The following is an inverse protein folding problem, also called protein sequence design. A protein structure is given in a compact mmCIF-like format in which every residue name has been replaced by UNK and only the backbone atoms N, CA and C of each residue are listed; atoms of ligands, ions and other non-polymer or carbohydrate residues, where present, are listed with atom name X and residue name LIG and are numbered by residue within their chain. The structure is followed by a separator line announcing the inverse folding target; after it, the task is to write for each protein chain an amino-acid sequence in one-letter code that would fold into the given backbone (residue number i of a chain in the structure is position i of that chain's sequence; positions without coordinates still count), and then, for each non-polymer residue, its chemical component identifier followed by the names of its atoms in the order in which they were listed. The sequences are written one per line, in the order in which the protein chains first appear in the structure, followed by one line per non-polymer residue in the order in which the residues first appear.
data_IF_060245967773
#
_entry.id   IF_060245967773
#
_cell.length_a   1.000
_cell.length_b   1.000
_cell.length_c   1.000
_cell.angle_alpha   90.00
_cell.angle_beta   90.00
_cell.angle_gamma   90.00
#
_symmetry.space_group_name_H-M   'P 1'
#
loop_
_entity.id
_entity.type
_entity.pdbx_description
1 polymer ?
#
# COMPACT_ATOMS: atom_id res chain seq x y z
N UNK A 1 -68.15 3.74 5.62
CA UNK A 1 -66.90 3.81 5.28
C UNK A 1 -66.14 2.40 6.76
N UNK A 2 -64.91 2.11 6.27
CA UNK A 2 -64.56 0.61 6.62
C UNK A 2 -63.97 1.19 8.65
N UNK A 3 -64.24 0.18 9.51
CA UNK A 3 -63.81 0.65 10.75
C UNK A 3 -62.40 1.28 10.76
N UNK A 4 -61.36 0.51 9.88
CA UNK A 4 -59.88 0.98 9.45
C UNK A 4 -59.97 2.35 9.05
N UNK A 5 -60.76 3.22 8.46
CA UNK A 5 -60.41 4.11 7.96
C UNK A 5 -60.73 5.27 9.07
N UNK A 6 -61.99 4.90 9.47
CA UNK A 6 -62.22 6.02 11.27
C UNK A 6 -61.21 6.20 11.71
N UNK A 7 -60.58 4.68 12.68
CA UNK A 7 -59.34 4.44 13.25
C UNK A 7 -57.81 5.39 12.88
N UNK A 8 -57.88 5.20 11.20
CA UNK A 8 -56.95 6.53 11.22
C UNK A 8 -56.83 7.58 11.02
N UNK A 9 -58.19 8.18 10.57
CA UNK A 9 -58.25 9.51 11.02
C UNK A 9 -58.69 10.26 12.35
N UNK A 10 -58.88 9.17 13.42
CA UNK A 10 -59.16 9.35 14.80
C UNK A 10 -56.94 9.08 14.92
N UNK A 11 -56.12 8.63 14.53
CA UNK A 11 -55.02 8.63 14.98
C UNK A 11 -54.39 9.77 14.39
N UNK A 12 -54.65 10.11 13.37
CA UNK A 12 -54.16 11.30 12.57
C UNK A 12 -54.41 12.71 13.35
N UNK A 13 -56.22 13.13 13.64
CA UNK A 13 -56.45 14.00 14.56
C UNK A 13 -55.94 14.05 15.79
N UNK A 14 -55.84 13.05 16.43
CA UNK A 14 -55.25 13.36 17.68
C UNK A 14 -53.33 13.62 18.05
N UNK A 15 -53.04 13.07 16.88
CA UNK A 15 -51.20 13.42 16.59
C UNK A 15 -51.44 14.74 16.47
N UNK A 16 -52.32 15.62 15.53
CA UNK A 16 -52.32 16.84 15.34
C UNK A 16 -52.97 18.03 16.47
N UNK A 17 -53.59 17.15 16.93
CA UNK A 17 -53.80 18.10 18.43
C UNK A 17 -52.99 17.71 19.06
N UNK A 18 -52.44 16.76 19.17
CA UNK A 18 -50.70 16.67 20.51
C UNK A 18 -49.92 17.43 20.01
N UNK A 19 -49.25 17.43 18.62
CA UNK A 19 -48.38 18.49 17.96
C UNK A 19 -48.92 19.80 18.35
N UNK A 20 -50.10 20.39 17.85
CA UNK A 20 -50.32 21.78 18.15
C UNK A 20 -50.42 21.72 20.09
N UNK A 21 -51.04 21.21 20.78
CA UNK A 21 -50.84 21.65 22.29
C UNK A 21 -49.12 21.49 22.81
N UNK A 22 -48.70 20.59 21.78
CA UNK A 22 -47.00 20.19 22.78
C UNK A 22 -46.06 21.57 22.16
N UNK A 23 -46.49 22.32 21.23
CA UNK A 23 -46.33 23.57 20.19
C UNK A 23 -46.67 24.71 21.16
N UNK A 24 -47.59 24.70 21.34
CA UNK A 24 -48.57 26.18 22.59
C UNK A 24 -47.84 25.88 23.72
N UNK A 25 -47.81 24.73 24.56
CA UNK A 25 -47.26 24.80 25.87
C UNK A 25 -45.87 24.46 26.03
N UNK A 26 -45.20 24.53 24.85
CA UNK A 26 -43.80 24.49 25.09
C UNK A 26 -43.14 23.75 26.05
N UNK A 27 -44.29 22.42 25.27
CA UNK A 27 -43.57 21.37 26.45
C UNK A 27 -42.26 20.94 26.70
N UNK A 28 -41.43 21.06 25.08
CA UNK A 28 -39.65 20.90 24.92
C UNK A 28 -39.41 21.97 24.57
N UNK A 29 -39.83 22.91 25.34
CA UNK A 29 -39.33 24.01 25.42
C UNK A 29 -39.07 25.31 24.67
N UNK A 30 -38.37 26.39 25.22
CA UNK A 30 -38.81 27.18 24.45
C UNK A 30 -37.19 27.26 22.71
N UNK A 31 -38.23 27.56 21.50
CA UNK A 31 -37.86 27.83 20.37
C UNK A 31 -38.05 26.15 19.42
N UNK A 32 -39.26 25.61 19.61
CA UNK A 32 -40.33 24.91 19.23
C UNK A 32 -41.02 25.64 18.92
N UNK A 33 -41.50 26.26 17.23
CA UNK A 33 -42.42 26.58 17.20
C UNK A 33 -43.14 26.01 15.85
N UNK A 34 -42.34 25.12 15.12
CA UNK A 34 -43.20 24.19 13.98
C UNK A 34 -42.91 22.68 14.38
N UNK A 35 -43.60 22.19 13.61
CA UNK A 35 -43.84 20.51 13.36
C UNK A 35 -42.74 19.96 13.21
N UNK A 36 -42.17 21.11 12.16
CA UNK A 36 -40.55 20.19 11.56
C UNK A 36 -39.79 20.34 12.84
N UNK A 37 -39.64 21.62 13.38
CA UNK A 37 -38.82 21.90 14.89
C UNK A 37 -39.29 20.53 15.26
N UNK A 38 -40.25 20.02 15.83
CA UNK A 38 -40.97 19.28 16.66
C UNK A 38 -40.73 17.87 16.46
N UNK A 39 -39.99 17.76 15.31
CA UNK A 39 -39.28 16.25 14.23
C UNK A 39 -37.96 16.49 14.86
N UNK A 40 -37.51 17.68 14.39
CA UNK A 40 -36.51 17.29 14.78
C UNK A 40 -35.65 17.33 16.02
N UNK A 41 -36.35 17.68 17.08
CA UNK A 41 -36.09 17.60 18.61
C UNK A 41 -36.40 16.19 18.84
N UNK A 42 -37.55 15.42 18.47
CA UNK A 42 -38.44 14.58 18.77
C UNK A 42 -37.61 12.74 18.37
N UNK A 43 -36.39 13.40 16.83
CA UNK A 43 -36.29 12.63 16.14
C UNK A 43 -37.31 11.54 15.32
N UNK A 44 -38.84 11.90 15.59
CA UNK A 44 -39.71 11.09 15.07
C UNK A 44 -40.75 12.54 13.73
N UNK A 45 -41.17 11.32 12.66
CA UNK A 45 -41.70 12.30 11.86
C UNK A 45 -43.37 12.66 12.42
N UNK A 46 -44.08 13.76 12.79
CA UNK A 46 -44.99 13.92 13.18
C UNK A 46 -46.10 14.05 12.04
N UNK A 47 -45.19 14.23 11.25
CA UNK A 47 -46.44 14.52 9.65
C UNK A 47 -47.04 13.54 9.26
N UNK A 48 -46.81 12.34 9.57
CA UNK A 48 -46.63 10.65 8.85
C UNK A 48 -48.24 10.66 8.72
N UNK A 49 -48.66 9.86 7.84
CA UNK A 49 -49.99 9.19 7.93
C UNK A 49 -50.01 7.86 8.54
N UNK A 50 -51.37 7.58 9.14
CA UNK A 50 -51.36 6.15 9.81
C UNK A 50 -51.17 4.99 9.04
N UNK A 51 -51.17 5.63 8.16
CA UNK A 51 -50.88 3.92 7.12
C UNK A 51 -49.99 3.67 6.89
N UNK A 52 -48.73 4.29 7.39
CA UNK A 52 -47.08 3.89 7.31
C UNK A 52 -47.03 3.52 8.82
N UNK A 53 -46.28 2.40 8.28
CA UNK A 53 -46.19 0.86 9.20
C UNK A 53 -44.50 0.63 9.45
N UNK A 54 -43.91 0.57 10.97
CA UNK A 54 -42.57 0.61 11.27
C UNK A 54 -42.84 0.19 12.35
N UNK A 55 -41.54 -0.58 12.51
CA UNK A 55 -41.01 -1.69 13.89
C UNK A 55 -40.72 -0.65 14.96
N UNK A 56 -41.14 -1.03 16.78
CA UNK A 56 -40.22 0.14 17.26
C UNK A 56 -38.77 0.01 16.96
N UNK A 57 -37.93 -0.88 16.45
CA UNK A 57 -36.49 -1.01 16.46
C UNK A 57 -36.12 -0.30 15.42
N UNK A 58 -36.99 -0.35 14.11
CA UNK A 58 -36.65 -0.05 12.92
C UNK A 58 -36.90 1.92 13.03
N UNK A 59 -37.58 2.09 14.02
CA UNK A 59 -37.83 3.50 14.18
C UNK A 59 -37.13 4.14 14.89
N UNK A 60 -36.41 3.66 15.83
CA UNK A 60 -34.83 3.94 17.13
C UNK A 60 -34.26 3.85 16.43
N UNK A 61 -33.65 2.99 14.71
CA UNK A 61 -32.38 3.19 14.23
C UNK A 61 -32.98 4.31 13.64
N UNK A 62 -33.96 4.80 13.05
CA UNK A 62 -33.85 5.83 12.18
C UNK A 62 -34.14 7.17 12.92
N UNK A 63 -34.26 7.36 14.13
CA UNK A 63 -33.83 8.54 14.97
C UNK A 63 -32.33 8.38 15.47
N UNK A 64 -31.97 7.62 15.71
CA UNK A 64 -30.58 7.83 16.16
C UNK A 64 -29.73 7.51 14.67
N UNK A 65 -30.23 7.40 13.65
CA UNK A 65 -29.32 7.84 12.67
C UNK A 65 -29.10 9.23 12.05
N UNK A 66 -30.45 9.80 12.13
CA UNK A 66 -30.82 11.32 12.06
C UNK A 66 -30.23 12.08 13.15
N UNK A 67 -30.08 11.66 14.60
CA UNK A 67 -29.22 12.32 15.49
C UNK A 67 -27.78 12.38 15.14
N UNK A 68 -27.49 11.30 14.79
CA UNK A 68 -25.87 11.17 14.68
C UNK A 68 -25.63 11.87 13.12
N UNK A 69 -26.29 12.25 12.15
CA UNK A 69 -26.26 12.88 10.84
C UNK A 69 -26.19 14.35 11.81
N UNK A 70 -27.23 14.48 12.71
CA UNK A 70 -27.58 16.39 12.40
C UNK A 70 -26.17 16.50 13.77
N UNK A 71 -25.81 15.87 14.81
CA UNK A 71 -24.28 16.11 15.30
C UNK A 71 -23.01 16.47 14.20
N UNK A 72 -23.09 15.72 13.23
CA UNK A 72 -21.96 15.68 11.93
C UNK A 72 -22.09 17.16 11.40
N UNK A 73 -23.79 17.28 10.70
CA UNK A 73 -23.46 18.59 10.42
C UNK A 73 -23.51 20.07 10.92
N UNK A 74 -23.03 19.86 12.37
CA UNK A 74 -23.73 21.34 13.53
C UNK A 74 -24.59 21.44 13.54
N UNK A 75 -25.63 20.28 13.30
CA UNK A 75 -26.77 20.92 13.56
C UNK A 75 -27.38 21.01 14.54
N UNK A 76 -26.85 20.23 15.71
CA UNK A 76 -27.34 20.17 17.11
C UNK A 76 -26.32 21.24 18.11
N UNK A 77 -26.91 21.69 19.16
CA UNK A 77 -26.56 23.02 20.32
C UNK A 77 -25.00 21.88 21.09
N UNK A 78 -24.25 23.12 21.23
CA UNK A 78 -22.55 22.67 21.96
C UNK A 78 -23.50 21.61 23.25
N UNK A 79 -22.91 20.57 23.81
CA UNK A 79 -21.11 20.46 23.45
C UNK A 79 -21.16 19.31 22.41
N UNK A 80 -22.65 18.52 21.92
CA UNK A 80 -23.13 17.68 21.11
C UNK A 80 -22.07 17.74 19.77
N UNK A 81 -21.71 18.93 18.92
CA UNK A 81 -21.02 19.61 18.04
C UNK A 81 -19.03 19.35 18.45
N UNK A 82 -19.09 20.08 19.28
CA UNK A 82 -17.16 20.27 19.61
C UNK A 82 -16.88 18.59 20.23
N UNK A 83 -17.47 18.20 20.12
CA UNK A 83 -16.53 16.85 20.07
C UNK A 83 -16.87 15.73 18.82
N UNK A 84 -17.37 15.72 18.11
CA UNK A 84 -18.02 15.01 17.17
C UNK A 84 -16.81 14.40 16.69
N UNK A 85 -15.35 15.05 16.22
CA UNK A 85 -14.31 14.34 16.14
C UNK A 85 -13.45 13.60 15.92
N UNK A 86 -13.69 13.47 17.31
CA UNK A 86 -12.76 12.44 18.47
C UNK A 86 -13.47 11.25 17.95
N UNK A 87 -14.96 11.00 17.66
CA UNK A 87 -15.55 9.89 17.51
C UNK A 87 -15.41 9.56 16.23
N UNK A 88 -14.53 10.28 15.09
CA UNK A 88 -14.04 9.54 13.60
C UNK A 88 -12.63 8.85 13.72
N UNK A 89 -11.73 9.05 14.67
CA UNK A 89 -10.86 8.26 15.09
C UNK A 89 -10.56 7.02 14.31
N UNK A 90 -9.68 6.56 13.76
CA UNK A 90 -9.30 4.74 13.05
C UNK A 90 -10.26 3.56 14.23
N UNK A 91 -10.35 3.72 15.43
CA UNK A 91 -10.50 2.47 16.25
C UNK A 91 -12.15 2.72 17.01
N UNK A 92 -12.75 3.47 16.03
CA UNK A 92 -13.85 4.38 16.87
C UNK A 92 -15.39 3.89 15.53
N UNK A 93 -16.29 3.42 16.45
CA UNK A 93 -17.63 3.58 15.24
C UNK A 93 -17.78 4.51 14.52
N UNK A 94 -17.97 5.52 14.68
CA UNK A 94 -17.91 6.65 13.68
C UNK A 94 -16.90 7.37 12.61
N UNK A 95 -15.90 6.20 12.42
CA UNK A 95 -14.70 6.42 11.51
C UNK A 95 -15.42 6.14 10.25
N UNK A 96 -15.88 4.65 10.56
CA UNK A 96 -16.68 4.23 8.87
C UNK A 96 -18.09 4.29 9.14
N UNK A 97 -18.75 5.80 9.71
CA UNK A 97 -20.19 5.78 9.31
C UNK A 97 -20.52 5.95 8.16
N UNK A 98 -19.87 7.07 7.18
CA UNK A 98 -20.48 7.12 5.76
C UNK A 98 -19.98 5.69 4.62
N UNK A 99 -19.30 4.95 5.01
CA UNK A 99 -18.83 3.70 3.94
C UNK A 99 -19.87 2.81 4.62
N UNK A 100 -20.38 2.39 6.08
CA UNK A 100 -20.53 1.21 6.53
C UNK A 100 -21.75 1.10 7.45
N UNK A 101 -21.16 2.19 8.53
CA UNK A 101 -22.09 2.00 9.83
C UNK A 101 -23.24 2.63 9.56
N UNK A 102 -23.32 3.61 8.85
CA UNK A 102 -24.85 4.39 8.78
C UNK A 102 -26.28 3.84 7.88
N UNK A 103 -25.82 3.00 7.69
CA UNK A 103 -27.06 1.96 6.81
C UNK A 103 -27.16 0.19 7.45
N UNK A 104 -28.23 -0.09 8.10
CA UNK A 104 -27.64 -1.58 8.58
C UNK A 104 -27.87 -2.31 7.51
N UNK A 105 -28.24 -2.36 6.31
CA UNK A 105 -27.76 -3.34 5.67
C UNK A 105 -26.30 -3.30 5.32
N UNK A 106 -25.17 -2.75 5.53
CA UNK A 106 -23.48 -2.35 5.02
C UNK A 106 -23.26 -2.47 6.47
N UNK A 107 -23.67 -2.63 7.55
CA UNK A 107 -23.34 -2.44 8.97
C UNK A 107 -23.38 -4.49 9.28
N UNK A 108 -24.69 -4.79 8.49
CA UNK A 108 -24.80 -6.35 8.51
C UNK A 108 -23.94 -6.97 7.72
N UNK A 109 -23.63 -6.78 6.88
CA UNK A 109 -23.02 -7.28 6.05
C UNK A 109 -21.60 -7.45 6.38
N UNK A 110 -20.87 -6.46 7.00
CA UNK A 110 -19.60 -5.59 7.63
C UNK A 110 -19.14 -6.88 8.72
N UNK A 111 -20.57 -7.09 9.50
CA UNK A 111 -19.96 -7.54 10.41
C UNK A 111 -20.90 -9.76 10.33
N UNK A 112 -21.32 -9.65 9.10
CA UNK A 112 -21.34 -10.83 8.43
C UNK A 112 -20.17 -11.79 8.00
N UNK A 113 -19.35 -10.78 7.41
CA UNK A 113 -18.00 -10.92 6.78
C UNK A 113 -17.05 -11.02 7.44
N UNK A 114 -16.86 -10.43 8.94
CA UNK A 114 -16.18 -11.34 9.95
C UNK A 114 -16.36 -12.83 10.45
N UNK A 115 -17.82 -13.26 10.11
CA UNK A 115 -17.29 -14.41 10.81
C UNK A 115 -18.35 -15.61 9.27
N UNK A 116 -18.13 -14.69 8.41
CA UNK A 116 -18.86 -15.82 7.02
C UNK A 116 -17.97 -15.35 6.06
N UNK A 117 -16.89 -15.52 6.16
CA UNK A 117 -16.01 -14.69 5.16
C UNK A 117 -16.05 -15.59 3.50
N UNK A 118 -16.37 -17.10 3.46
CA UNK A 118 -16.34 -17.66 2.37
C UNK A 118 -18.19 -17.43 1.62
N UNK A 119 -18.99 -16.72 2.63
CA UNK A 119 -19.83 -16.77 1.85
C UNK A 119 -19.56 -15.39 0.80
N UNK A 120 -18.96 -14.69 1.06
CA UNK A 120 -18.41 -13.44 0.34
C UNK A 120 -17.31 -13.88 -1.26
N UNK A 121 -16.18 -14.81 -0.70
CA UNK A 121 -15.53 -15.22 -1.35
C UNK A 121 -15.76 -15.44 -2.87
N UNK A 122 -15.43 -14.52 -3.91
CA UNK A 122 -15.41 -14.71 -5.29
C UNK A 122 -14.16 -15.16 -5.57
N UNK A 123 -13.30 -16.38 -6.34
CA UNK A 123 -12.16 -16.54 -7.09
C UNK A 123 -11.77 -15.29 -8.03
N UNK A 124 -12.80 -14.93 -8.76
CA UNK A 124 -12.76 -13.93 -9.66
C UNK A 124 -12.40 -12.87 -9.76
N UNK A 125 -13.10 -12.12 -8.25
CA UNK A 125 -12.89 -10.83 -8.26
C UNK A 125 -11.84 -10.24 -6.54
N UNK A 126 -10.75 -11.51 -6.77
CA UNK A 126 -9.60 -11.16 -5.92
C UNK A 126 -9.30 -10.52 -6.05
N UNK A 127 -8.86 -9.52 -4.97
CA UNK A 127 -8.12 -7.96 -5.46
C UNK A 127 -6.73 -7.91 -5.78
N UNK A 128 -5.83 -9.14 -4.75
CA UNK A 128 -4.42 -9.40 -5.07
C UNK A 128 -4.11 -10.61 -6.09
N UNK A 129 -4.60 -11.03 -7.16
CA UNK A 129 -4.02 -11.55 -8.47
C UNK A 129 -2.70 -11.15 -8.64
N UNK A 130 -1.55 -11.87 -8.85
CA UNK A 130 -0.42 -11.66 -9.41
C UNK A 130 -0.80 -11.60 -10.98
N UNK A 131 0.36 -11.09 -12.20
CA UNK A 131 0.25 -10.75 -12.72
C UNK A 131 0.47 -12.26 -13.59
N UNK A 132 1.07 -13.17 -12.89
CA UNK A 132 0.83 -14.97 -13.11
C UNK A 132 -0.43 -15.53 -13.44
N UNK A 133 -1.40 -15.05 -12.14
CA UNK A 133 -2.22 -15.23 -12.21
C UNK A 133 -3.52 -14.55 -13.26
N UNK A 134 -3.21 -14.02 -13.21
CA UNK A 134 -3.87 -13.37 -14.28
C UNK A 134 -4.12 -13.23 -15.42
N UNK A 135 -2.87 -13.83 -16.04
CA UNK A 135 -2.35 -14.45 -17.21
C UNK A 135 -2.85 -15.50 -17.62
N UNK A 136 -3.15 -16.38 -16.53
CA UNK A 136 -3.73 -17.79 -16.67
C UNK A 136 -5.26 -17.62 -16.66
N UNK A 137 -6.16 -16.90 -15.98
CA UNK A 137 -7.42 -16.24 -16.07
C UNK A 137 -7.92 -15.54 -16.91
N UNK A 138 -6.68 -15.22 -17.89
CA UNK A 138 -6.85 -14.77 -19.27
C UNK A 138 -6.67 -15.91 -20.64
N UNK A 139 -5.57 -16.95 -20.39
CA UNK A 139 -5.85 -18.06 -20.84
C UNK A 139 -7.10 -18.69 -20.86
N UNK A 140 -7.41 -18.98 -20.03
CA UNK A 140 -8.44 -19.60 -20.12
C UNK A 140 -9.95 -19.34 -20.76
N UNK A 141 -10.49 -18.15 -20.28
CA UNK A 141 -11.01 -17.22 -20.69
C UNK A 141 -11.27 -17.18 -22.44
N UNK A 142 -9.97 -17.47 -23.55
CA UNK A 142 -10.06 -16.92 -24.50
C UNK A 142 -10.82 -18.22 -25.47
N UNK A 143 -11.35 -18.93 -24.87
CA UNK A 143 -12.48 -19.62 -25.92
C UNK A 143 -13.14 -21.20 -24.83
N UNK A 144 -13.45 -22.09 -25.66
CA UNK A 144 -14.34 -22.93 -25.31
C UNK A 144 -13.47 -23.50 -24.30
N UNK A 145 -13.94 -24.25 -23.39
CA UNK A 145 -13.34 -24.55 -21.75
C UNK A 145 -12.98 -26.18 -22.35
N UNK A 146 -12.02 -26.60 -22.50
CA UNK A 146 -11.76 -27.96 -22.50
C UNK A 146 -11.12 -28.67 -21.66
N UNK A 147 -11.16 -30.14 -21.35
CA UNK A 147 -9.64 -30.09 -20.50
C UNK A 147 -8.45 -30.29 -21.07
N UNK A 148 -8.42 -30.32 -22.32
CA UNK A 148 -7.10 -30.14 -23.12
C UNK A 148 -6.25 -28.74 -22.78
N UNK A 149 -7.50 -27.47 -23.25
CA UNK A 149 -7.27 -26.53 -22.79
C UNK A 149 -6.69 -25.65 -21.65
N UNK A 150 -7.67 -26.41 -20.12
CA UNK A 150 -7.02 -26.19 -18.86
C UNK A 150 -5.94 -26.60 -18.58
N UNK A 151 -5.61 -28.17 -19.28
CA UNK A 151 -4.22 -28.74 -18.91
C UNK A 151 -3.11 -27.80 -19.26
N UNK A 152 -3.46 -27.35 -21.01
CA UNK A 152 -2.26 -26.67 -20.91
C UNK A 152 -1.84 -25.52 -20.13
N UNK A 153 -2.95 -24.41 -20.39
CA UNK A 153 -3.47 -23.32 -19.06
C UNK A 153 -2.25 -23.61 -18.27
N UNK A 154 -2.95 -24.52 -17.41
CA UNK A 154 -1.81 -24.99 -16.27
C UNK A 154 -0.60 -25.24 -16.19
N UNK A 155 0.07 -26.23 -17.16
CA UNK A 155 1.39 -26.43 -17.63
C UNK A 155 1.47 -24.85 -17.91
N UNK A 156 1.85 -23.87 -18.72
CA UNK A 156 1.88 -22.93 -18.67
C UNK A 156 1.84 -21.86 -17.19
N UNK A 157 1.16 -22.06 -16.41
CA UNK A 157 1.25 -20.99 -15.46
C UNK A 157 2.05 -21.89 -14.64
N UNK A 158 2.72 -23.16 -14.69
CA UNK A 158 3.61 -23.85 -13.66
C UNK A 158 5.07 -23.88 -13.95
N UNK A 159 5.22 -23.77 -15.69
CA UNK A 159 6.76 -23.47 -15.92
C UNK A 159 6.96 -22.29 -16.09
N UNK A 160 5.93 -21.00 -15.91
CA UNK A 160 6.49 -19.67 -15.68
C UNK A 160 6.34 -19.36 -14.06
N UNK A 161 5.62 -20.20 -13.16
CA UNK A 161 5.98 -19.78 -11.70
C UNK A 161 7.02 -20.52 -11.46
N UNK A 162 7.56 -21.62 -11.82
CA UNK A 162 9.11 -22.69 -11.87
C UNK A 162 10.34 -21.85 -12.01
N UNK A 163 10.03 -20.60 -13.27
CA UNK A 163 11.10 -19.33 -13.15
C UNK A 163 10.71 -18.97 -11.74
N UNK A 164 9.60 -18.13 -11.27
CA UNK A 164 9.69 -17.01 -10.44
C UNK A 164 10.34 -17.87 -8.98
N UNK A 165 10.28 -19.21 -8.84
CA UNK A 165 10.32 -19.88 -7.85
C UNK A 165 11.84 -19.87 -7.42
N UNK A 166 12.74 -20.48 -8.76
CA UNK A 166 14.40 -20.22 -8.78
C UNK A 166 14.94 -18.80 -8.80
N UNK A 167 14.29 -18.00 -8.70
CA UNK A 167 14.91 -16.74 -8.15
C UNK A 167 15.81 -16.45 -7.43
N UNK A 168 17.13 -16.45 -7.45
CA UNK A 168 18.28 -15.55 -6.62
C UNK A 168 18.01 -14.44 -5.90
N UNK A 169 17.82 -14.11 -4.49
CA UNK A 169 18.03 -12.43 -4.09
C UNK A 169 19.42 -13.01 -4.00
N UNK A 170 19.43 -11.22 -4.74
CA UNK A 170 21.05 -10.76 -5.29
C UNK A 170 21.08 -9.46 -4.18
N UNK A 171 20.13 -8.34 -3.53
CA UNK A 171 20.28 -7.81 -2.84
C UNK A 171 18.93 -6.92 -2.40
N UNK A 172 19.10 -6.43 -1.16
CA UNK A 172 17.78 -5.82 -0.58
C UNK A 172 18.07 -4.36 0.52
N UNK A 173 16.88 -3.53 0.14
CA UNK A 173 17.22 -2.37 1.16
C UNK A 173 15.76 -2.49 2.01
N UNK A 174 16.28 -1.86 3.22
CA UNK A 174 15.06 -1.16 4.38
C UNK A 174 14.44 -0.26 4.33
N UNK A 175 13.52 0.24 4.00
CA UNK A 175 12.64 1.86 3.75
C UNK A 175 12.01 1.78 5.08
N UNK A 176 12.34 2.24 6.21
CA UNK A 176 12.01 2.68 7.18
C UNK A 176 11.06 3.62 7.47
N UNK A 177 10.78 4.61 6.53
CA UNK A 177 9.81 5.95 6.36
C UNK A 177 8.59 5.29 6.10
N UNK A 178 8.98 3.51 5.40
CA UNK A 178 7.54 3.32 4.28
C UNK A 178 7.80 1.66 5.22
N UNK A 179 7.97 1.42 6.35
CA UNK A 179 8.00 0.02 7.20
C UNK A 179 7.93 -1.09 6.07
N UNK A 180 8.46 -0.56 5.30
CA UNK A 180 8.99 -1.94 3.68
C UNK A 180 10.50 -1.86 3.21
N UNK A 181 10.76 -3.27 3.32
CA UNK A 181 11.83 -3.75 2.77
C UNK A 181 11.70 -4.35 1.22
N UNK A 182 12.40 -3.86 0.48
CA UNK A 182 12.78 -3.75 -1.33
C UNK A 182 13.51 -5.34 -1.34
N UNK A 183 13.60 -5.91 -2.09
CA UNK A 183 14.30 -6.87 -2.66
C UNK A 183 14.74 -7.48 -4.16
N UNK A 184 15.99 -7.83 -4.50
CA UNK A 184 16.44 -7.45 -5.79
C UNK A 184 16.53 -9.04 -6.08
N UNK A 185 16.03 -9.83 -7.35
CA UNK A 185 16.25 -11.35 -7.28
C UNK A 185 16.80 -11.34 -9.04
N UNK A 186 17.28 -12.14 -9.37
CA UNK A 186 18.15 -12.49 -10.41
C UNK A 186 17.52 -13.86 -10.80
N UNK A 187 17.36 -14.27 -12.10
CA UNK A 187 16.84 -15.63 -13.17
C UNK A 187 18.58 -16.48 -13.31
N UNK A 188 18.06 -17.91 -13.39
CA UNK A 188 19.29 -18.41 -13.59
C UNK A 188 19.51 -18.48 -14.91
N UNK A 189 18.59 -17.86 -15.88
CA UNK A 189 18.45 -18.01 -17.55
C UNK A 189 19.80 -17.30 -17.84
N UNK A 190 20.32 -17.94 -19.19
CA UNK A 190 21.41 -16.29 -19.95
C UNK A 190 20.75 -16.04 -20.66
N UNK A 191 20.98 -14.62 -21.45
CA UNK A 191 20.95 -14.16 -20.35
C UNK A 191 20.36 -13.25 -19.40
N UNK A 192 20.71 -12.96 -18.19
CA UNK A 192 19.55 -13.32 -16.12
C UNK A 192 18.62 -12.02 -16.93
N UNK A 193 17.77 -13.06 -15.95
CA UNK A 193 16.29 -11.69 -15.85
C UNK A 193 16.06 -11.25 -14.69
N UNK A 194 16.11 -9.66 -14.07
CA UNK A 194 16.20 -9.12 -13.02
C UNK A 194 14.80 -8.87 -12.44
N UNK A 195 14.36 -9.09 -11.17
CA UNK A 195 12.91 -8.65 -10.55
C UNK A 195 13.24 -8.24 -9.26
N UNK A 196 11.88 -7.52 -8.81
CA UNK A 196 11.89 -7.24 -7.92
C UNK A 196 10.62 -7.18 -6.79
N UNK A 197 10.55 -6.70 -5.47
CA UNK A 197 9.29 -7.33 -4.57
C UNK A 197 9.68 -6.75 -3.31
N UNK A 198 8.44 -6.18 -3.03
CA UNK A 198 8.61 -5.95 -1.59
C UNK A 198 8.15 -6.99 -0.52
N UNK A 199 8.59 -6.41 0.79
CA UNK A 199 7.97 -6.91 2.31
C UNK A 199 7.64 -5.76 3.14
N UNK A 200 6.39 -5.82 3.70
CA UNK A 200 5.71 -5.27 4.44
C UNK A 200 5.13 -5.53 5.88
N UNK A 201 5.63 -5.42 7.04
CA UNK A 201 5.01 -5.68 8.69
C UNK A 201 2.89 -5.22 8.06
N UNK A 202 2.47 -6.30 8.43
CA UNK A 202 1.21 -6.11 8.92
C UNK A 202 0.94 -5.22 10.01
N UNK A 203 -0.11 -4.36 9.70
CA UNK A 203 -0.49 -3.07 10.90
C UNK A 203 -1.00 -3.57 11.96
N UNK A 204 -1.67 -5.13 12.24
CA UNK A 204 -2.12 -5.62 12.98
C UNK A 204 -0.91 -5.90 14.28
N UNK A 205 -1.81 -6.45 15.49
CA UNK A 205 -0.76 -7.15 16.60
C UNK A 205 0.03 -8.34 16.16
N UNK A 206 0.42 -8.95 15.32
CA UNK A 206 0.78 -10.01 14.90
C UNK A 206 2.56 -10.01 14.33
N UNK A 207 3.77 -9.47 15.13
CA UNK A 207 4.84 -9.76 14.88
C UNK A 207 5.31 -10.25 13.72
N UNK A 208 4.76 -11.16 13.42
CA UNK A 208 5.14 -12.35 12.73
C UNK A 208 4.56 -12.25 10.93
N UNK A 209 3.13 -11.08 10.90
CA UNK A 209 2.70 -11.50 9.77
C UNK A 209 3.38 -10.43 8.74
N UNK A 210 3.95 -11.43 7.85
CA UNK A 210 4.83 -10.39 6.31
C UNK A 210 3.93 -10.22 5.67
N UNK A 211 3.75 -9.29 5.00
CA UNK A 211 2.90 -8.86 3.96
C UNK A 211 3.97 -8.90 2.51
N UNK A 212 3.73 -10.04 1.65
CA UNK A 212 5.07 -10.40 0.62
C UNK A 212 4.07 -9.67 -0.48
N UNK A 213 4.78 -8.93 -1.69
CA UNK A 213 4.34 -8.89 -2.90
C UNK A 213 4.70 -9.40 -4.02
N UNK A 214 3.96 -10.08 -4.93
CA UNK A 214 4.81 -10.54 -6.04
C UNK A 214 6.28 -10.17 -6.45
N UNK A 215 6.84 -11.24 -6.83
CA UNK A 215 8.17 -11.14 -8.24
C UNK A 215 7.78 -10.39 -9.19
N UNK A 216 8.06 -8.90 -9.48
CA UNK A 216 7.69 -8.05 -10.61
C UNK A 216 8.94 -7.98 -11.39
N UNK A 217 9.16 -8.04 -12.68
CA UNK A 217 9.76 -8.39 -13.42
C UNK A 217 10.55 -6.68 -13.78
N UNK A 218 11.56 -6.75 -13.94
CA UNK A 218 12.28 -5.21 -13.84
C UNK A 218 12.61 -5.11 -15.60
N UNK A 219 11.71 -4.16 -16.64
CA UNK A 219 11.23 -4.46 -18.03
C UNK A 219 12.99 -2.95 -18.48
N UNK A 220 13.57 -3.26 -17.72
CA UNK A 220 14.63 -2.28 -18.67
C UNK A 220 16.00 -3.22 -19.58
N UNK A 221 16.60 -2.61 -20.14
CA UNK A 221 17.52 -3.35 -21.16
C UNK A 221 18.38 -3.44 -20.10
N UNK A 222 19.00 -4.39 -18.89
CA UNK A 222 20.05 -4.53 -18.32
C UNK A 222 20.95 -5.52 -18.93
N UNK A 223 21.87 -5.70 -19.65
CA UNK A 223 22.84 -6.25 -20.18
C UNK A 223 23.94 -6.93 -19.56
N UNK A 224 23.65 -7.88 -18.46
CA UNK A 224 24.78 -8.42 -17.87
C UNK A 224 25.02 -9.62 -18.61
N UNK A 225 26.20 -9.83 -19.47
CA UNK A 225 26.92 -10.74 -20.61
C UNK A 225 27.42 -11.87 -19.10
N UNK A 226 27.40 -11.34 -18.12
CA UNK A 226 28.15 -12.43 -17.05
C UNK A 226 27.59 -11.67 -15.82
N UNK A 227 26.27 -12.47 -14.99
CA UNK A 227 25.96 -11.98 -13.62
C UNK A 227 26.92 -11.35 -12.96
N UNK A 228 27.83 -11.06 -13.00
CA UNK A 228 29.13 -10.21 -12.12
C UNK A 228 29.12 -8.85 -12.07
N UNK A 229 28.34 -8.17 -13.14
CA UNK A 229 27.84 -6.23 -13.26
C UNK A 229 27.02 -6.40 -12.26
N UNK A 230 27.36 -4.89 -10.82
CA UNK A 230 26.73 -4.76 -9.90
C UNK A 230 24.86 -4.43 -10.40
N UNK A 231 24.30 -4.70 -10.08
CA UNK A 231 22.58 -4.08 -10.02
C UNK A 231 22.55 -4.12 -8.29
N UNK A 232 22.08 -3.15 -7.80
CA UNK A 232 21.54 -2.54 -6.54
C UNK A 232 19.97 -1.91 -6.55
N UNK A 233 19.26 -1.89 -5.42
CA UNK A 233 18.33 -1.04 -4.99
C UNK A 233 18.85 0.20 -4.41
N UNK A 234 17.95 1.35 -4.59
CA UNK A 234 18.22 2.54 -3.83
C UNK A 234 17.23 3.09 -3.57
N UNK A 235 17.13 3.92 -2.19
CA UNK A 235 15.81 4.79 -1.96
C UNK A 235 16.43 6.02 -2.32
N UNK A 236 15.49 7.15 -3.02
CA UNK A 236 16.00 8.35 -3.18
C UNK A 236 14.84 9.12 -3.66
N UNK A 237 14.26 10.17 -2.95
CA UNK A 237 13.04 11.15 -3.35
C UNK A 237 11.99 10.46 -3.34
N UNK A 238 11.80 9.15 -1.72
CA UNK A 238 10.20 8.34 -2.15
C UNK A 238 9.94 7.78 -3.41
N UNK A 239 11.38 7.10 -3.86
CA UNK A 239 10.98 6.28 -5.20
C UNK A 239 12.22 5.14 -5.02
N UNK A 240 11.79 4.01 -5.66
CA UNK A 240 12.38 3.45 -5.64
C UNK A 240 13.22 3.10 -6.92
N UNK A 241 14.76 3.10 -7.05
CA UNK A 241 15.79 3.50 -7.80
C UNK A 241 16.51 1.61 -8.19
N UNK A 242 16.94 1.69 -9.23
CA UNK A 242 17.87 0.51 -9.41
C UNK A 242 18.96 1.25 -10.68
N UNK A 243 20.50 0.22 -9.71
CA UNK A 243 21.61 1.25 -10.30
C UNK A 243 22.35 0.20 -10.99
N UNK A 244 22.84 -0.09 -12.22
CA UNK A 244 23.95 -1.15 -12.35
C UNK A 244 25.09 -0.24 -13.89
N UNK A 245 25.59 -1.24 -13.61
CA UNK A 245 27.20 -0.92 -14.86
C UNK A 245 27.20 -1.97 -15.74
N UNK A 246 27.17 -0.93 -16.72
CA UNK A 246 27.16 -1.73 -17.95
C UNK A 246 28.75 -1.36 -18.76
N UNK A 247 29.08 -2.52 -19.14
CA UNK A 247 30.46 -2.48 -20.21
C UNK A 247 30.30 -2.93 -21.85
N UNK A 248 30.44 -1.34 -22.72
CA UNK A 248 30.52 -1.77 -23.68
C UNK A 248 31.90 -2.03 -23.97
N UNK A 249 31.81 -2.87 -25.18
CA UNK A 249 32.83 -3.31 -25.75
C UNK A 249 33.24 -2.44 -27.43
N UNK A 250 34.05 -1.76 -27.65
CA UNK A 250 34.18 -0.90 -28.87
C UNK A 250 35.61 -0.75 -29.84
N UNK A 251 35.84 -0.87 -30.87
CA UNK A 251 37.37 -1.48 -31.11
C UNK A 251 37.37 0.03 -31.74
N UNK A 252 39.15 0.43 -31.80
CA UNK A 252 39.99 1.67 -31.85
C UNK A 252 39.95 1.46 -33.63
N UNK A 253 40.48 2.33 -33.75
CA UNK A 253 40.64 2.74 -35.72
C UNK A 253 41.87 1.42 -35.82
N UNK A 254 42.88 0.84 -34.79
CA UNK A 254 43.66 -0.19 -34.88
C UNK A 254 43.19 -1.69 -34.88
N UNK A 255 41.90 -1.59 -34.85
CA UNK A 255 41.58 -2.56 -34.21
C UNK A 255 41.65 -3.44 -32.89
N UNK A 256 41.83 -2.30 -31.82
CA UNK A 256 42.17 -2.84 -30.59
C UNK A 256 40.69 -2.60 -29.88
N UNK A 257 40.54 -3.83 -28.67
CA UNK A 257 39.48 -3.32 -27.64
C UNK A 257 39.51 -2.65 -26.58
N UNK A 258 38.67 -1.69 -26.83
CA UNK A 258 38.84 -0.52 -26.23
C UNK A 258 37.19 -0.74 -25.32
N UNK A 259 37.00 -1.16 -24.09
CA UNK A 259 36.36 -1.33 -23.15
C UNK A 259 35.85 0.18 -22.48
N UNK A 260 34.40 0.62 -22.46
CA UNK A 260 33.88 1.33 -21.70
C UNK A 260 33.32 1.23 -20.87
N UNK A 261 33.22 1.96 -19.67
CA UNK A 261 32.24 1.47 -18.18
C UNK A 261 31.18 2.38 -18.46
N UNK A 262 29.77 2.16 -18.52
CA UNK A 262 28.61 3.60 -18.17
C UNK A 262 27.82 2.53 -16.50
N UNK A 263 27.65 4.01 -15.59
CA UNK A 263 26.81 3.98 -14.59
C UNK A 263 25.28 4.16 -15.30
N UNK A 264 24.09 3.86 -15.12
CA UNK A 264 22.90 3.61 -15.00
C UNK A 264 22.30 3.73 -14.27
N UNK A 265 21.38 4.11 -13.85
CA UNK A 265 20.06 4.30 -12.86
C UNK A 265 19.11 4.52 -13.50
N UNK A 266 18.12 4.05 -12.76
CA UNK A 266 16.38 4.04 -13.29
C UNK A 266 15.45 3.88 -12.43
N UNK A 267 14.64 4.91 -12.41
CA UNK A 267 13.79 4.65 -11.16
C UNK A 267 12.53 3.91 -11.68
N UNK A 268 11.55 3.73 -10.41
CA UNK A 268 10.42 2.71 -10.67
C UNK A 268 8.99 4.09 -10.29
N UNK A 269 8.10 4.46 -11.59
CA UNK A 269 7.19 5.21 -11.47
C UNK A 269 6.01 4.71 -10.63
N UNK A 270 4.93 5.41 -10.65
CA UNK A 270 3.93 5.10 -10.23
C UNK A 270 2.82 4.21 -10.39
N UNK A 271 3.18 3.34 -12.23
CA UNK A 271 2.71 2.31 -12.81
C UNK A 271 3.27 0.88 -12.57
N UNK A 272 4.30 1.46 -12.11
CA UNK A 272 5.30 -0.05 -11.58
C UNK A 272 6.14 -0.36 -13.06
N UNK A 273 6.34 0.94 -14.18
CA UNK A 273 7.57 0.76 -15.24
C UNK A 273 8.52 1.35 -14.39
N UNK A 274 9.69 1.10 -15.54
CA UNK A 274 10.93 1.50 -15.17
C UNK A 274 11.17 2.81 -16.10
N UNK A 275 12.05 3.61 -15.46
CA UNK A 275 11.98 4.77 -16.11
C UNK A 275 13.78 4.96 -16.13
N UNK A 276 14.76 5.08 -16.74
CA UNK A 276 16.10 5.36 -17.11
C UNK A 276 15.98 6.92 -16.74
N UNK A 277 16.75 7.66 -15.37
CA UNK A 277 17.11 8.58 -14.92
C UNK A 277 18.51 9.17 -15.71
N UNK A 278 19.60 8.29 -15.60
CA UNK A 278 21.18 8.74 -16.05
C UNK A 278 21.72 7.66 -16.92
N UNK A 279 22.72 7.91 -17.23
CA UNK A 279 23.61 7.67 -18.48
C UNK A 279 25.21 8.14 -17.80
N UNK A 280 25.82 7.83 -17.20
CA UNK A 280 26.94 8.09 -16.83
C UNK A 280 28.03 7.53 -17.33
N UNK A 281 29.20 8.44 -18.37
CA UNK A 281 30.05 6.99 -18.25
C UNK A 281 31.53 7.42 -17.77
N UNK A 282 31.81 6.14 -17.38
CA UNK A 282 33.47 6.46 -16.38
C UNK A 282 34.75 6.66 -16.83
N UNK A 283 35.18 7.73 -15.81
CA UNK A 283 36.57 8.34 -16.57
C UNK A 283 37.81 6.84 -16.38
N UNK A 284 38.60 7.58 -16.86
CA UNK A 284 40.15 6.32 -16.68
C UNK A 284 40.16 5.87 -15.49
N UNK A 285 40.24 7.42 -14.11
CA UNK A 285 40.34 6.57 -12.99
C UNK A 285 39.58 5.93 -12.39
N UNK A 286 38.38 6.08 -12.93
CA UNK A 286 36.96 5.12 -11.98
C UNK A 286 37.46 3.59 -12.73
N UNK A 287 37.96 3.63 -14.29
CA UNK A 287 38.42 1.85 -14.64
C UNK A 287 38.97 1.32 -13.58
N UNK A 288 40.17 2.31 -13.05
CA UNK A 288 41.00 1.21 -12.36
C UNK A 288 40.73 0.37 -11.42
N UNK A 289 39.19 0.13 -10.77
CA UNK A 289 39.18 -0.25 -9.52
C UNK A 289 37.67 -1.78 -10.36
N UNK A 290 39.09 -2.88 -10.53
CA UNK A 290 38.82 -3.62 -10.88
C UNK A 290 37.76 -4.64 -9.92
N UNK A 291 37.36 -4.57 -8.85
CA UNK A 291 36.32 -5.41 -8.60
C UNK A 291 35.76 -4.01 -7.47
N UNK A 292 34.14 -4.19 -7.75
CA UNK A 292 33.28 -3.63 -6.79
C UNK A 292 33.07 -4.99 -5.75
N UNK A 293 32.92 -4.76 -4.48
CA UNK A 293 32.16 -5.81 -3.41
C UNK A 293 31.36 -5.10 -2.69
N UNK A 294 29.67 -6.05 -2.34
CA UNK A 294 29.13 -5.90 -1.90
C UNK A 294 29.48 -6.27 -0.18
N UNK A 295 30.53 -7.44 -0.19
CA UNK A 295 31.26 -7.23 1.20
C UNK A 295 32.30 -6.61 1.43
N UNK A 296 32.38 -5.99 2.06
CA UNK A 296 33.48 -5.19 2.80
C UNK A 296 34.16 -5.84 4.29
N UNK A 297 35.08 -6.22 4.19
CA UNK A 297 36.04 -6.43 5.60
C UNK A 297 36.51 -5.55 6.42
N UNK A 298 35.57 -5.17 7.57
CA UNK A 298 35.95 -3.89 8.48
C UNK A 298 36.85 -4.86 10.01
N UNK A 299 37.79 -3.81 10.31
CA UNK A 299 38.14 -4.17 11.42
C UNK A 299 37.87 -3.51 12.70
N UNK A 300 37.12 -4.08 14.01
CA UNK A 300 36.56 -3.64 15.03
C UNK A 300 37.26 -4.49 16.35
N UNK A 301 38.07 -3.68 17.05
CA UNK A 301 38.66 -3.81 18.19
C UNK A 301 39.96 -5.30 17.65
N UNK A 302 40.32 -4.91 16.97
CA UNK A 302 41.42 -6.51 16.25
C UNK A 302 41.20 -7.62 15.71
N UNK A 303 39.15 -7.86 15.55
CA UNK A 303 39.18 -8.63 14.95
C UNK A 303 38.32 -8.23 13.46
N UNK A 304 38.34 -8.98 12.28
CA UNK A 304 37.61 -8.86 10.99
C UNK A 304 36.17 -9.32 10.75
N UNK A 305 35.70 -8.24 10.65
CA UNK A 305 34.06 -8.83 10.46
C UNK A 305 33.86 -8.54 8.98
N UNK A 306 33.43 -9.55 8.38
CA UNK A 306 32.93 -9.44 7.00
C UNK A 306 31.13 -8.96 7.19
N UNK A 307 31.42 -7.61 6.52
CA UNK A 307 30.10 -6.68 6.20
C UNK A 307 29.50 -7.04 5.09
N UNK A 308 28.64 -7.52 4.92
CA UNK A 308 27.32 -7.00 3.69
C UNK A 308 26.71 -6.23 3.59
N UNK A 309 27.54 -4.78 2.60
CA UNK A 309 26.73 -3.78 2.30
C UNK A 309 26.02 -3.57 0.94
N UNK A 310 25.33 -2.70 0.78
CA UNK A 310 24.16 -2.87 0.11
C UNK A 310 24.39 -1.70 -1.24
N UNK A 311 25.16 -1.47 -0.86
CA UNK A 311 26.32 -0.66 -1.95
C UNK A 311 27.28 -1.37 -2.41
N UNK A 312 27.67 -1.30 -3.78
CA UNK A 312 28.99 -2.23 -4.14
C UNK A 312 30.53 -0.95 -4.03
N UNK A 313 31.12 -1.34 -2.75
CA UNK A 313 32.38 -0.65 -2.66
C UNK A 313 33.21 -0.80 -3.59
N UNK A 314 34.05 0.24 -4.37
CA UNK A 314 35.36 0.69 -4.92
C UNK A 314 36.37 0.19 -3.54
N UNK A 315 37.23 -0.59 -4.02
CA UNK A 315 37.98 -1.41 -2.48
C UNK A 315 39.82 -0.56 -2.44
N UNK A 316 39.16 1.20 -3.39
CA UNK A 316 40.15 2.15 -2.47
C UNK A 316 39.65 2.99 -1.38
N UNK A 317 39.62 2.18 -0.43
CA UNK A 317 38.87 3.14 0.81
C UNK A 317 39.03 2.68 2.40
N UNK A 318 39.37 3.61 3.33
CA UNK A 318 38.97 2.77 4.80
C UNK A 318 37.85 3.55 5.41
N UNK A 319 37.42 2.61 5.68
CA UNK A 319 36.02 2.57 7.20
C UNK A 319 36.19 2.70 8.35
N UNK A 320 35.73 4.20 8.74
CA UNK A 320 36.38 4.14 10.23
C UNK A 320 34.91 4.10 11.21
N UNK A 321 34.95 3.60 12.16
CA UNK A 321 34.21 3.34 13.26
C UNK A 321 34.37 4.29 14.14
N UNK A 322 32.77 4.54 14.50
CA UNK A 322 32.53 5.73 15.46
C UNK A 322 31.71 4.61 16.91
N UNK A 323 32.32 4.31 18.00
CA UNK A 323 31.72 3.41 18.75
C UNK A 323 30.45 4.02 20.18
N UNK A 324 29.74 5.71 18.88
CA UNK A 324 29.32 6.04 20.35
C UNK A 324 27.81 5.27 20.73
N UNK A 325 27.76 4.15 20.67
CA UNK A 325 25.97 3.67 20.01
C UNK A 325 25.59 2.38 20.98
N UNK A 326 24.71 1.89 21.64
CA UNK A 326 24.38 0.91 22.38
C UNK A 326 24.30 -0.17 20.79
N UNK A 327 24.95 -1.61 21.32
CA UNK A 327 25.32 -2.87 20.43
C UNK A 327 23.58 -3.06 19.66
N UNK A 328 22.84 -2.51 19.58
CA UNK A 328 21.51 -2.58 18.50
C UNK A 328 21.58 -2.13 17.26
N UNK A 329 22.15 -1.27 17.14
CA UNK A 329 22.37 -0.75 16.01
C UNK A 329 24.14 -0.21 15.87
N UNK A 330 25.04 -0.41 14.41
CA UNK A 330 26.10 -0.13 14.02
C UNK A 330 25.61 0.80 12.97
N UNK A 331 26.18 1.65 13.54
CA UNK A 331 26.23 3.21 12.36
C UNK A 331 27.36 3.29 11.91
N UNK A 332 27.72 2.68 10.86
CA UNK A 332 28.66 3.00 9.64
C UNK A 332 28.70 4.33 8.98
N UNK A 333 29.98 4.88 9.63
CA UNK A 333 30.09 6.47 9.06
C UNK A 333 30.78 6.18 7.84
N UNK A 334 30.57 6.46 6.42
CA UNK A 334 31.38 6.53 5.59
C UNK A 334 32.39 7.79 5.83
N UNK A 335 33.40 7.91 6.38
CA UNK A 335 34.50 8.83 6.66
C UNK A 335 35.99 8.95 5.66
N UNK A 336 36.00 10.09 4.90
CA UNK A 336 36.81 10.82 4.01
C UNK A 336 37.25 10.08 2.60
N UNK A 337 36.31 10.55 1.75
CA UNK A 337 36.97 10.75 -0.06
C UNK A 337 36.28 9.22 -0.50
N UNK A 338 35.21 8.79 -0.62
CA UNK A 338 34.74 8.23 -1.64
C UNK A 338 34.15 9.23 -2.74
N UNK A 339 35.46 8.65 -4.05
CA UNK A 339 35.21 9.50 -4.84
C UNK A 339 34.26 8.60 -5.78
N UNK A 340 32.99 8.75 -5.58
CA UNK A 340 31.81 8.59 -6.38
C UNK A 340 32.14 9.38 -7.98
N UNK A 341 32.10 8.59 -9.46
CA UNK A 341 32.57 8.93 -10.20
C UNK A 341 31.70 10.03 -10.31
N UNK A 342 31.70 11.50 -11.17
CA UNK A 342 31.56 12.73 -11.42
C UNK A 342 30.17 12.41 -11.79
N UNK A 343 29.26 13.31 -11.10
CA UNK A 343 27.92 12.89 -11.46
C UNK A 343 26.86 12.01 -10.65
N UNK A 344 27.64 11.23 -9.57
CA UNK A 344 27.02 10.65 -8.23
C UNK A 344 26.83 10.74 -7.64
N UNK A 345 26.71 12.32 -7.37
CA UNK A 345 26.47 13.54 -5.87
C UNK A 345 25.37 13.18 -4.89
N UNK A 346 24.06 12.57 -5.80
CA UNK A 346 22.70 11.67 -5.43
C UNK A 346 23.11 10.76 -4.26
N UNK A 347 24.25 9.72 -4.31
CA UNK A 347 23.85 9.37 -3.29
C UNK A 347 24.18 9.09 -1.90
N UNK A 348 24.93 10.68 -2.06
CA UNK A 348 25.61 10.71 -0.32
C UNK A 348 24.47 12.30 0.15
N UNK A 349 23.72 12.20 0.14
CA UNK A 349 23.15 13.06 0.64
C UNK A 349 22.01 12.40 1.83
N UNK A 350 23.20 11.97 3.19
CA UNK A 350 23.32 11.70 4.62
C UNK A 350 22.62 13.35 4.85
N UNK A 351 21.23 13.26 4.91
CA UNK A 351 20.96 14.00 6.14
C UNK A 351 21.01 14.04 7.28
N UNK A 352 21.88 14.84 7.98
CA UNK A 352 22.24 14.97 9.63
C UNK A 352 21.03 14.79 10.41
#
# INVERSE_FOLDING_TARGET
MSNAIVLQKVKESRRDALVNYAISEKTFGNGIESADELYQHLLLDTKIGAEVNTSPVAEAISSLQLYIERCIEGAEPEPHTGNVAKHFSTDKFLHNWNLYNKRYSRWAGKEKLKYYAADYIDPTLRYNKTELFTAFEQNINQGKLTENAVKKAIQKYLSSFEKLARLETIGYINVAENKTQFFLGRSQEVPCQYYWRSCSRAEANDKNNLIWSEWVKINNDIFSEVGKEPLYLHWHENRLNIVWLNTKITHDKKNDEVKEKYFHCAYKDSDNSWVNAAKIKLSNEDMEIEEYRSNVLVFVEKELYEINTNINVPIKGVILYNPSGTLDHIDITVAKEFNLPSGLDFFTALKK
#
